data_IF_316883175327
#
_entry.id   IF_316883175327
#
_cell.length_a   1.000
_cell.length_b   1.000
_cell.length_c   1.000
_cell.angle_alpha   90.00
_cell.angle_beta   90.00
_cell.angle_gamma   90.00
#
_symmetry.space_group_name_H-M   'P 1'
#
loop_
_entity.id
_entity.type
_entity.pdbx_description
1 polymer ?
#
# COMPACT_ATOMS: atom_id res chain seq x y z
N UNK A 1 -17.85 47.61 27.47
CA UNK A 1 -16.80 47.18 26.71
C UNK A 1 -17.27 46.69 25.33
N UNK A 2 -16.40 47.12 24.60
CA UNK A 2 -16.86 46.81 22.94
C UNK A 2 -17.39 45.92 22.58
N UNK A 3 -18.46 45.74 21.24
CA UNK A 3 -18.93 44.91 20.54
C UNK A 3 -18.02 44.38 19.65
N UNK A 4 -17.80 42.85 19.13
CA UNK A 4 -17.81 42.15 18.29
C UNK A 4 -17.12 42.53 17.11
N UNK A 5 -16.07 41.71 17.04
CA UNK A 5 -15.05 41.59 15.81
C UNK A 5 -16.38 41.37 14.40
N UNK A 6 -15.54 42.11 13.62
CA UNK A 6 -16.86 42.12 12.26
C UNK A 6 -16.36 40.80 11.38
N UNK A 7 -17.26 40.92 10.30
CA UNK A 7 -17.08 39.88 8.97
C UNK A 7 -15.33 40.00 9.02
N UNK A 8 -14.86 40.78 8.49
CA UNK A 8 -13.54 41.05 7.61
C UNK A 8 -12.73 40.40 8.75
N UNK A 9 -12.81 40.33 10.11
CA UNK A 9 -11.60 39.99 10.80
C UNK A 9 -12.04 38.28 10.61
N UNK A 10 -12.82 37.99 10.72
CA UNK A 10 -13.09 36.67 10.97
C UNK A 10 -12.35 36.11 9.27
N UNK A 11 -12.30 36.69 8.16
CA UNK A 11 -12.00 36.19 7.32
C UNK A 11 -10.07 36.32 7.02
N UNK A 12 -9.74 37.19 7.85
CA UNK A 12 -8.30 37.31 8.23
C UNK A 12 -7.81 36.40 8.94
N UNK A 13 -8.22 35.66 9.98
CA UNK A 13 -7.85 34.88 11.05
C UNK A 13 -8.31 33.41 10.23
N UNK A 14 -9.35 33.17 9.60
CA UNK A 14 -9.24 31.93 9.00
C UNK A 14 -7.79 31.97 7.96
N UNK A 15 -7.71 33.17 7.20
CA UNK A 15 -6.61 33.09 6.35
C UNK A 15 -5.54 32.53 6.76
N UNK A 16 -5.20 32.82 8.03
CA UNK A 16 -4.16 32.37 9.15
C UNK A 16 -4.25 30.39 8.74
N UNK A 17 -5.32 30.40 9.52
CA UNK A 17 -5.60 28.80 9.21
C UNK A 17 -5.46 28.29 8.55
N UNK A 18 -6.10 28.77 7.32
CA UNK A 18 -5.58 27.67 5.53
C UNK A 18 -4.33 28.11 5.25
N UNK A 19 -3.23 28.76 6.12
CA UNK A 19 -1.84 28.76 6.04
C UNK A 19 -1.36 27.09 6.66
N UNK A 20 -1.97 27.21 7.83
CA UNK A 20 -1.34 26.03 8.58
C UNK A 20 -2.17 24.45 8.04
N UNK A 21 -3.56 24.72 7.78
CA UNK A 21 -3.89 23.93 6.79
C UNK A 21 -3.13 23.28 5.62
N UNK A 22 -2.25 24.10 4.86
CA UNK A 22 -0.91 23.77 3.40
C UNK A 22 -0.06 22.98 4.43
N UNK A 23 0.01 23.52 5.50
CA UNK A 23 1.64 22.89 6.05
C UNK A 23 1.02 21.42 6.67
N UNK A 24 -0.25 21.43 7.49
CA UNK A 24 -0.51 19.45 6.97
C UNK A 24 -0.35 19.12 6.19
N UNK A 25 -1.07 19.55 5.03
CA UNK A 25 -1.08 18.78 3.30
C UNK A 25 0.46 18.63 2.95
N UNK A 26 1.40 19.55 3.25
CA UNK A 26 2.79 19.39 2.80
C UNK A 26 3.17 18.45 3.60
N UNK A 27 3.45 17.92 4.95
CA UNK A 27 3.51 17.08 5.88
C UNK A 27 2.68 15.66 5.58
N UNK A 28 1.84 15.79 4.48
CA UNK A 28 0.84 14.60 4.35
C UNK A 28 -0.16 14.36 4.88
N UNK A 29 -0.69 15.36 6.00
CA UNK A 29 -2.21 15.08 7.07
C UNK A 29 -2.79 15.98 6.22
N UNK A 30 -4.40 15.26 6.27
CA UNK A 30 -5.78 15.95 6.72
C UNK A 30 -4.99 17.81 6.44
N UNK A 31 -5.53 18.02 5.74
CA UNK A 31 -5.37 19.68 5.93
C UNK A 31 -6.26 20.39 6.11
N UNK A 32 -6.10 20.43 7.04
CA UNK A 32 -6.98 21.23 8.77
C UNK A 32 -5.83 21.96 9.47
N UNK A 33 -6.11 22.97 9.25
CA UNK A 33 -5.25 24.60 10.33
C UNK A 33 -6.08 24.97 11.31
N UNK A 34 -5.96 25.69 12.35
CA UNK A 34 -6.72 26.07 13.40
C UNK A 34 -5.68 27.61 14.01
N UNK A 35 -6.71 28.85 14.34
CA UNK A 35 -5.43 29.26 15.08
C UNK A 35 -6.82 29.76 16.20
N UNK A 36 -6.30 30.17 17.50
CA UNK A 36 -6.70 31.02 18.52
C UNK A 36 -6.46 32.59 18.88
N UNK A 37 -7.29 33.43 18.43
CA UNK A 37 -7.02 34.86 18.79
C UNK A 37 -7.83 35.69 20.15
N UNK A 38 -6.74 35.87 20.41
CA UNK A 38 -6.87 37.15 22.19
C UNK A 38 -7.13 38.46 21.63
N UNK A 39 -7.76 39.43 21.70
CA UNK A 39 -7.45 40.71 22.15
C UNK A 39 -7.12 41.45 20.83
N UNK A 40 -6.88 40.86 19.55
CA UNK A 40 -6.87 40.59 18.17
C UNK A 40 -5.21 40.17 17.82
N UNK A 41 -5.08 39.23 18.70
CA UNK A 41 -3.74 39.05 18.46
C UNK A 41 -3.76 37.26 18.42
N UNK A 42 -3.23 36.33 17.84
CA UNK A 42 -3.01 34.94 17.88
C UNK A 42 -2.31 34.54 19.19
N UNK A 43 -2.56 34.00 20.05
CA UNK A 43 -2.39 33.14 21.10
C UNK A 43 -1.51 31.57 21.12
N UNK A 44 -2.31 31.11 20.10
CA UNK A 44 -2.27 29.52 19.50
C UNK A 44 -2.58 29.07 18.38
N UNK A 45 -1.26 28.68 17.29
CA UNK A 45 -1.72 27.96 16.18
C UNK A 45 -1.26 26.44 16.52
N UNK A 46 -2.35 25.43 15.53
CA UNK A 46 -2.22 24.18 15.28
C UNK A 46 -2.82 23.86 13.72
N UNK A 47 -2.43 22.79 13.11
CA UNK A 47 -2.68 21.79 12.07
C UNK A 47 -2.83 20.36 12.41
N UNK A 48 -3.36 19.55 11.81
CA UNK A 48 -3.58 18.54 11.91
C UNK A 48 -2.32 17.42 11.43
N UNK A 49 -1.82 16.79 12.64
CA UNK A 49 -0.45 16.16 12.80
C UNK A 49 -0.53 14.54 13.58
N UNK A 50 -1.89 13.85 13.19
CA UNK A 50 -2.41 13.02 14.21
C UNK A 50 -1.18 11.64 13.75
N UNK A 51 -0.79 11.64 12.50
CA UNK A 51 -0.03 10.85 11.65
C UNK A 51 1.63 10.83 11.96
N UNK A 52 1.73 11.57 12.15
CA UNK A 52 3.10 12.56 11.75
C UNK A 52 3.76 12.31 13.68
N UNK A 53 2.75 12.59 14.23
CA UNK A 53 2.77 12.50 16.11
C UNK A 53 2.57 11.08 16.77
N UNK A 54 1.78 10.15 15.90
CA UNK A 54 1.06 9.38 16.48
C UNK A 54 0.52 9.60 17.83
N UNK A 55 -0.63 10.83 17.23
CA UNK A 55 -1.67 11.16 18.58
C UNK A 55 -2.54 11.37 17.54
N UNK A 56 -3.68 10.38 18.70
CA UNK A 56 -5.35 10.49 18.17
C UNK A 56 -5.98 11.96 18.56
N UNK A 57 -5.08 12.25 18.97
CA UNK A 57 -6.15 13.67 19.54
C UNK A 57 -4.79 14.92 19.10
N UNK A 58 -3.73 14.65 18.34
CA UNK A 58 -3.43 16.13 17.41
C UNK A 58 -4.28 16.82 16.61
N UNK A 59 -5.70 16.94 16.53
CA UNK A 59 -6.29 17.56 15.45
C UNK A 59 -6.30 18.86 15.72
N UNK A 60 -6.10 20.25 14.91
CA UNK A 60 -6.00 21.44 14.67
C UNK A 60 -6.33 22.00 15.80
N UNK A 61 -7.60 22.10 15.81
CA UNK A 61 -7.97 22.49 17.11
C UNK A 61 -7.53 22.46 18.65
N UNK A 62 -7.18 21.58 18.87
CA UNK A 62 -6.40 20.73 19.82
C UNK A 62 -5.33 21.58 20.12
N UNK A 63 -4.46 20.85 18.95
CA UNK A 63 -2.76 21.80 18.91
C UNK A 63 -3.20 23.28 19.08
N UNK A 64 -3.91 24.00 18.86
CA UNK A 64 -4.01 25.66 18.95
C UNK A 64 -4.69 26.01 20.19
N UNK A 65 -5.27 25.05 20.77
CA UNK A 65 -6.03 25.30 21.85
C UNK A 65 -4.56 24.96 23.03
N UNK A 66 -3.83 24.04 23.33
CA UNK A 66 -2.82 23.88 24.04
C UNK A 66 -2.03 25.00 23.65
N UNK A 67 -1.70 25.20 23.01
CA UNK A 67 -0.39 26.45 22.58
C UNK A 67 -1.48 27.91 22.98
N UNK A 68 -2.07 27.77 23.10
CA UNK A 68 -3.14 29.27 23.68
C UNK A 68 -3.18 29.12 25.20
N UNK A 69 -3.49 28.17 25.65
CA UNK A 69 -3.30 27.40 27.10
C UNK A 69 -2.28 27.91 27.87
N UNK A 70 -1.44 27.41 26.99
CA UNK A 70 0.56 28.02 27.46
C UNK A 70 0.54 29.40 27.34
N UNK A 71 0.55 29.99 26.31
CA UNK A 71 0.64 31.08 26.07
C UNK A 71 -0.07 32.13 27.37
N UNK A 72 -1.07 31.86 27.73
CA UNK A 72 -2.19 32.63 28.44
C UNK A 72 -2.10 32.02 29.82
N UNK A 73 -1.39 30.76 30.32
CA UNK A 73 -1.21 30.63 31.35
C UNK A 73 -2.09 30.03 32.21
N UNK A 74 -3.57 29.66 31.48
CA UNK A 74 -4.82 29.04 31.88
C UNK A 74 -4.99 28.21 31.12
N UNK A 75 -5.95 26.79 31.55
CA UNK A 75 -6.92 26.18 30.63
C UNK A 75 -8.58 27.02 30.27
N UNK A 76 -8.62 27.86 30.92
CA UNK A 76 -9.84 28.13 30.38
C UNK A 76 -9.51 29.74 29.67
N UNK A 77 -10.24 29.94 28.49
CA UNK A 77 -9.48 30.88 27.30
C UNK A 77 -10.94 31.93 27.21
N UNK A 78 -11.08 32.06 28.45
CA UNK A 78 -12.49 33.53 28.24
C UNK A 78 -12.18 34.66 27.63
N UNK A 79 -13.16 34.81 26.33
CA UNK A 79 -12.67 36.30 25.43
C UNK A 79 -12.02 35.41 24.09
N UNK A 80 -11.25 33.98 24.11
CA UNK A 80 -11.00 34.09 22.94
C UNK A 80 -12.24 33.23 22.04
N UNK A 81 -11.68 33.24 21.06
CA UNK A 81 -12.01 32.58 18.98
C UNK A 81 -11.18 31.65 18.85
N UNK A 82 -11.82 30.65 18.72
CA UNK A 82 -10.94 29.56 17.86
C UNK A 82 -11.49 30.26 16.18
N UNK A 83 -10.63 30.20 15.36
CA UNK A 83 -10.98 29.70 14.09
C UNK A 83 -10.20 28.43 13.34
N UNK A 84 -10.55 28.12 12.46
CA UNK A 84 -10.62 26.36 12.04
C UNK A 84 -11.50 26.04 10.87
N UNK A 85 -10.11 25.87 9.82
CA UNK A 85 -10.72 25.81 8.31
C UNK A 85 -11.76 24.70 8.11
N UNK A 86 -12.25 23.60 8.68
CA UNK A 86 -13.00 22.61 8.85
C UNK A 86 -14.09 22.29 10.52
N UNK A 87 -14.95 22.12 9.35
CA UNK A 87 -16.17 21.77 11.29
C UNK A 87 -15.69 21.21 12.59
N UNK A 88 -15.59 21.49 13.39
CA UNK A 88 -14.94 20.82 14.89
C UNK A 88 -15.98 19.42 14.42
N UNK A 89 -15.14 18.54 14.87
CA UNK A 89 -15.62 16.70 15.07
C UNK A 89 -16.32 16.80 16.97
N UNK A 90 -16.46 15.44 17.75
CA UNK A 90 -17.04 16.15 18.53
C UNK A 90 -16.01 16.02 19.72
N UNK A 91 -14.86 15.68 19.68
CA UNK A 91 -13.27 15.86 20.26
C UNK A 91 -13.15 17.01 20.79
N UNK A 92 -13.05 17.78 19.42
CA UNK A 92 -12.51 19.50 19.54
C UNK A 92 -13.47 19.98 19.76
N UNK A 93 -14.85 20.05 19.48
CA UNK A 93 -16.32 20.44 19.46
C UNK A 93 -16.16 20.81 21.33
N UNK A 94 -15.98 19.82 21.98
CA UNK A 94 -16.25 19.61 23.95
C UNK A 94 -15.03 19.92 24.02
N UNK A 95 -13.75 20.10 23.33
CA UNK A 95 -12.36 20.63 24.04
C UNK A 95 -12.83 21.98 24.29
N UNK A 96 -13.15 22.62 22.91
CA UNK A 96 -13.63 23.96 22.96
C UNK A 96 -14.85 24.86 24.29
N UNK A 97 -15.21 23.83 24.29
CA UNK A 97 -16.57 23.83 25.12
C UNK A 97 -15.64 24.19 27.26
N UNK A 98 -14.83 23.07 27.26
CA UNK A 98 -14.19 22.58 28.08
C UNK A 98 -13.22 24.01 28.43
N UNK A 99 -12.81 24.58 27.84
CA UNK A 99 -11.74 25.72 27.69
C UNK A 99 -12.79 27.29 27.57
N UNK A 100 -14.11 27.36 27.59
CA UNK A 100 -14.63 28.69 27.68
C UNK A 100 -14.46 28.92 25.93
N UNK A 101 -14.22 29.26 25.22
CA UNK A 101 -14.03 29.96 24.06
C UNK A 101 -15.50 30.84 24.27
N UNK A 102 -15.21 32.12 24.09
CA UNK A 102 -16.32 33.06 23.77
C UNK A 102 -17.11 32.72 22.24
N UNK A 103 -16.24 32.43 21.08
CA UNK A 103 -16.65 31.59 19.84
C UNK A 103 -15.77 30.70 19.32
N UNK A 104 -16.22 29.88 18.12
CA UNK A 104 -15.60 29.29 17.64
C UNK A 104 -16.33 29.36 16.03
N UNK A 105 -15.22 29.39 14.96
CA UNK A 105 -15.10 30.02 13.63
C UNK A 105 -15.02 29.07 12.98
N UNK A 106 -15.53 28.49 11.74
CA UNK A 106 -15.24 27.31 11.00
C UNK A 106 -15.63 27.84 9.29
N UNK A 107 -14.81 27.38 8.62
CA UNK A 107 -14.69 26.91 7.34
C UNK A 107 -15.49 26.28 6.59
N UNK A 108 -15.20 24.95 5.96
CA UNK A 108 -16.01 24.14 5.55
C UNK A 108 -17.06 23.49 6.34
N UNK A 109 -17.98 23.07 5.97
CA UNK A 109 -18.63 22.18 6.76
C UNK A 109 -17.85 20.64 6.67
N UNK A 110 -18.72 19.41 7.72
CA UNK A 110 -17.68 18.22 7.65
C UNK A 110 -18.89 17.15 7.53
N UNK A 111 -20.01 17.01 6.80
CA UNK A 111 -21.10 16.04 6.50
C UNK A 111 -20.73 14.59 7.38
N UNK A 112 -19.45 14.15 7.32
CA UNK A 112 -19.56 12.37 7.99
C UNK A 112 -19.19 12.64 9.64
N UNK A 113 -18.50 13.93 10.57
CA UNK A 113 -18.06 13.77 11.69
C UNK A 113 -18.43 15.34 12.44
N UNK A 114 -18.74 15.94 11.57
CA UNK A 114 -19.26 17.69 12.38
C UNK A 114 -19.75 17.27 13.50
N UNK A 115 -19.55 18.07 14.49
CA UNK A 115 -20.62 17.91 15.67
C UNK A 115 -20.53 19.70 16.31
N UNK A 116 -20.46 20.38 14.97
CA UNK A 116 -21.44 22.12 14.92
C UNK A 116 -22.85 22.00 14.20
N UNK A 117 -23.38 20.99 13.90
CA UNK A 117 -24.20 21.12 12.93
C UNK A 117 -24.54 20.47 11.63
N UNK A 118 -23.57 19.18 11.18
CA UNK A 118 -23.42 18.37 10.22
C UNK A 118 -24.25 17.24 10.93
N UNK A 119 -23.34 16.34 11.94
CA UNK A 119 -24.44 15.12 12.01
C UNK A 119 -24.91 14.82 13.78
N UNK A 120 -24.17 16.04 14.61
CA UNK A 120 -24.30 16.48 15.62
C UNK A 120 -24.16 18.59 15.94
N UNK A 121 -24.59 18.88 16.89
CA UNK A 121 -24.95 19.82 17.43
C UNK A 121 -24.24 19.85 19.40
N UNK A 122 -23.44 19.98 19.09
CA UNK A 122 -22.62 19.94 20.85
C UNK A 122 -22.87 21.50 21.19
N UNK A 123 -22.64 22.34 20.52
CA UNK A 123 -22.89 23.26 20.79
C UNK A 123 -24.40 24.63 21.13
N UNK A 124 -25.50 23.37 20.22
CA UNK A 124 -27.06 23.52 20.69
C UNK A 124 -27.49 23.30 22.31
N UNK A 125 -26.72 22.38 22.65
CA UNK A 125 -27.04 21.54 23.82
C UNK A 125 -26.43 22.30 25.08
N UNK A 126 -27.68 22.95 25.83
CA UNK A 126 -28.07 24.07 26.99
C UNK A 126 -27.18 23.42 27.76
N UNK A 127 -27.04 21.95 28.22
CA UNK A 127 -26.58 21.08 29.44
C UNK A 127 -24.94 20.84 29.30
N UNK A 128 -24.30 21.68 28.24
CA UNK A 128 -23.61 21.41 27.91
C UNK A 128 -22.55 22.84 27.44
N UNK A 129 -23.35 23.86 26.39
CA UNK A 129 -23.02 25.28 26.02
C UNK A 129 -23.84 26.27 26.81
N UNK A 130 -22.80 27.13 27.60
CA UNK A 130 -23.69 28.42 28.27
C UNK A 130 -22.87 29.45 27.64
N UNK A 131 -21.64 29.53 27.16
CA UNK A 131 -21.12 30.68 26.71
C UNK A 131 -20.27 30.68 25.10
N UNK A 132 -20.43 29.34 24.47
CA UNK A 132 -19.62 29.54 22.75
C UNK A 132 -20.22 29.85 22.41
N UNK A 133 -20.39 30.96 21.40
CA UNK A 133 -20.99 31.06 19.88
C UNK A 133 -20.37 30.47 18.58
N UNK A 134 -21.23 29.93 17.96
CA UNK A 134 -20.65 28.87 16.40
C UNK A 134 -20.58 30.20 15.23
N UNK A 135 -20.35 30.51 15.01
CA UNK A 135 -19.94 30.60 13.34
C UNK A 135 -19.34 29.48 11.80
N UNK A 136 -20.30 29.33 11.14
CA UNK A 136 -20.05 28.57 9.98
C UNK A 136 -19.40 29.43 8.75
N UNK A 137 -18.93 28.83 7.86
CA UNK A 137 -19.26 29.14 6.45
C UNK A 137 -17.67 30.03 6.32
N UNK A 138 -17.12 30.51 6.87
CA UNK A 138 -16.13 31.66 6.79
C UNK A 138 -14.73 31.22 5.62
N UNK A 139 -14.89 31.72 4.36
CA UNK A 139 -13.78 31.49 3.55
C UNK A 139 -14.03 29.56 3.30
N UNK A 140 -15.13 29.11 3.46
CA UNK A 140 -15.32 27.53 2.84
C UNK A 140 -15.33 27.29 1.79
N UNK A 141 -15.25 27.95 0.49
CA UNK A 141 -15.17 27.52 -0.71
C UNK A 141 -13.54 26.89 -0.85
N UNK A 142 -12.88 27.59 -0.22
CA UNK A 142 -11.27 27.92 -0.57
C UNK A 142 -10.76 27.00 0.76
N UNK A 143 -11.28 26.21 1.93
CA UNK A 143 -11.13 25.37 2.81
C UNK A 143 -11.95 23.97 2.36
N UNK A 144 -12.71 23.86 1.51
CA UNK A 144 -13.40 22.87 0.78
C UNK A 144 -12.53 22.64 -0.22
N UNK A 145 -11.52 23.27 -1.13
CA UNK A 145 -11.18 23.30 -2.30
C UNK A 145 -9.88 22.42 -2.02
N UNK A 146 -9.22 22.91 -0.78
CA UNK A 146 -7.86 22.14 -0.20
C UNK A 146 -8.23 20.53 0.15
N UNK A 147 -9.10 20.77 1.12
CA UNK A 147 -9.51 19.16 1.45
C UNK A 147 -9.48 18.66 0.02
N UNK A 148 -10.03 19.00 -0.70
CA UNK A 148 -10.48 18.12 -1.79
C UNK A 148 -9.51 17.92 -3.11
N UNK A 149 -8.91 18.57 -3.12
CA UNK A 149 -7.35 18.95 -3.61
C UNK A 149 -6.15 17.73 -2.90
N UNK A 150 -6.05 17.78 -1.90
CA UNK A 150 -5.46 16.53 -1.27
C UNK A 150 -5.92 15.19 -1.06
N UNK A 151 -7.09 15.01 -1.00
CA UNK A 151 -8.12 14.03 -1.19
C UNK A 151 -7.90 13.46 -2.57
N UNK A 152 -7.83 14.11 -3.69
CA UNK A 152 -7.62 13.47 -5.23
C UNK A 152 -6.24 13.63 -5.59
N UNK A 153 -5.42 14.19 -4.35
CA UNK A 153 -4.14 13.62 -5.08
C UNK A 153 -3.43 12.46 -4.86
N UNK A 154 -3.92 12.02 -3.05
CA UNK A 154 -3.79 10.63 -2.90
C UNK A 154 -4.65 9.91 -3.64
N UNK A 155 -5.58 9.85 -4.31
CA UNK A 155 -6.63 9.03 -5.15
C UNK A 155 -5.57 8.70 -6.25
N UNK A 156 -5.20 9.46 -6.77
CA UNK A 156 -4.55 9.65 -8.22
C UNK A 156 -2.94 8.99 -7.58
N UNK A 157 -2.53 9.18 -6.53
CA UNK A 157 -0.79 8.76 -6.12
C UNK A 157 -1.30 6.88 -5.77
N UNK A 158 -2.26 6.97 -5.07
CA UNK A 158 -2.63 5.21 -4.74
C UNK A 158 -3.33 4.63 -6.54
N UNK A 159 -3.77 5.48 -7.29
CA UNK A 159 -3.75 5.01 -8.90
C UNK A 159 -2.78 4.74 -9.64
N UNK A 160 -1.78 5.43 -9.29
CA UNK A 160 -0.74 5.31 -10.14
C UNK A 160 -0.01 4.09 -9.53
N UNK A 161 0.16 4.18 -7.94
CA UNK A 161 0.75 2.68 -7.34
C UNK A 161 -0.14 1.73 -7.86
N UNK A 162 -1.28 1.35 -8.21
CA UNK A 162 -2.30 0.37 -8.16
C UNK A 162 -1.75 -0.56 -9.52
N UNK A 163 -1.07 -1.85 -9.27
CA UNK A 163 -1.02 -2.29 -10.50
C UNK A 163 -2.53 -3.36 -10.60
N UNK A 164 -2.86 -3.10 -11.48
CA UNK A 164 -4.62 -3.21 -12.05
C UNK A 164 -4.70 -5.05 -12.05
N UNK A 165 -5.64 -5.51 -11.33
CA UNK A 165 -5.94 -6.85 -11.52
C UNK A 165 -6.80 -7.04 -12.66
N UNK A 166 -6.23 -8.39 -13.20
CA UNK A 166 -7.14 -8.49 -14.60
C UNK A 166 -8.67 -9.11 -14.13
N UNK A 167 -9.44 -8.78 -14.52
CA UNK A 167 -11.03 -9.58 -14.17
C UNK A 167 -11.43 -10.89 -13.89
N UNK A 168 -10.44 -11.69 -14.51
CA UNK A 168 -10.55 -13.44 -15.19
C UNK A 168 -9.21 -13.64 -14.22
N UNK A 169 -8.73 -12.63 -13.09
CA UNK A 169 -7.55 -13.57 -12.47
C UNK A 169 -7.76 -12.81 -10.99
N UNK A 170 -7.14 -13.74 -10.20
CA UNK A 170 -6.67 -13.42 -8.70
C UNK A 170 -5.72 -13.15 -8.32
N UNK A 171 -5.27 -12.16 -7.51
CA UNK A 171 -4.29 -11.97 -6.92
C UNK A 171 -3.92 -12.40 -5.27
N UNK A 172 -3.65 -12.86 -4.82
CA UNK A 172 -3.43 -13.22 -3.24
C UNK A 172 -2.80 -12.23 -2.76
N UNK A 173 -2.70 -11.97 -1.34
CA UNK A 173 -2.92 -10.88 -0.50
C UNK A 173 -1.68 -10.72 -0.44
N UNK A 174 -0.58 -9.45 -0.37
CA UNK A 174 0.70 -9.47 0.14
C UNK A 174 1.56 -10.12 1.21
N UNK A 175 0.62 -9.97 2.28
CA UNK A 175 0.64 -10.37 3.82
C UNK A 175 0.57 -11.93 3.93
N UNK A 176 -0.55 -12.56 3.27
CA UNK A 176 0.01 -14.39 3.17
C UNK A 176 1.27 -14.82 2.58
N UNK A 177 2.66 -13.57 2.53
CA UNK A 177 3.60 -13.99 1.91
C UNK A 177 4.83 -13.56 3.28
N UNK A 178 4.39 -13.54 4.15
CA UNK A 178 5.11 -12.83 5.14
C UNK A 178 6.10 -13.97 5.57
N UNK A 179 5.80 -14.57 5.93
CA UNK A 179 6.13 -16.06 6.88
C UNK A 179 7.68 -16.53 5.37
N UNK A 180 7.25 -16.54 4.15
CA UNK A 180 8.60 -16.68 3.25
C UNK A 180 8.87 -15.90 3.10
N UNK A 181 9.40 -14.40 3.42
CA UNK A 181 9.92 -13.16 3.28
C UNK A 181 10.64 -12.99 4.39
N UNK A 182 10.50 -13.60 5.85
CA UNK A 182 11.00 -13.71 7.17
C UNK A 182 12.23 -14.74 7.26
N UNK A 183 11.91 -16.35 6.51
CA UNK A 183 12.60 -17.27 5.74
C UNK A 183 13.83 -16.80 5.04
N UNK A 184 13.52 -16.21 3.97
CA UNK A 184 14.43 -15.73 3.15
C UNK A 184 15.14 -14.59 3.42
N UNK A 185 14.63 -13.93 4.21
CA UNK A 185 15.47 -13.11 5.44
C UNK A 185 16.99 -13.86 6.27
N UNK A 186 16.23 -14.61 6.43
CA UNK A 186 17.25 -15.77 7.40
C UNK A 186 18.38 -16.05 6.60
N UNK A 187 17.91 -16.37 5.36
CA UNK A 187 19.14 -16.75 4.12
C UNK A 187 19.63 -15.82 3.83
N UNK A 188 20.03 -14.59 3.95
CA UNK A 188 20.65 -13.24 3.48
C UNK A 188 19.91 -12.49 2.56
N UNK A 189 18.42 -12.96 1.67
CA UNK A 189 17.71 -12.19 0.71
C UNK A 189 17.02 -10.84 1.45
N UNK A 190 17.22 -10.44 0.86
CA UNK A 190 16.25 -8.73 1.04
C UNK A 190 15.84 -8.49 -0.08
N UNK A 191 14.03 -8.59 0.77
CA UNK A 191 12.77 -8.37 -0.30
C UNK A 191 13.10 -7.03 -1.73
N UNK A 192 13.30 -6.16 -0.22
CA UNK A 192 13.88 -4.94 -1.82
C UNK A 192 14.87 -4.93 -2.88
N UNK A 193 15.55 -6.04 -2.38
CA UNK A 193 16.33 -5.80 -3.41
C UNK A 193 16.44 -7.03 -4.37
N UNK A 194 16.04 -7.78 -4.11
CA UNK A 194 15.79 -9.12 -5.22
C UNK A 194 14.13 -9.40 -5.52
N UNK A 195 13.37 -8.84 -4.99
CA UNK A 195 11.72 -8.96 -5.71
C UNK A 195 11.51 -8.07 -6.25
N UNK A 196 10.58 -8.73 -7.45
CA UNK A 196 10.34 -7.61 -8.50
C UNK A 196 8.91 -8.37 -9.24
N UNK A 197 8.43 -7.64 -9.75
CA UNK A 197 6.92 -7.44 -10.32
C UNK A 197 7.13 -6.54 -11.39
N UNK A 198 7.09 -7.68 -12.74
CA UNK A 198 6.64 -7.18 -14.26
C UNK A 198 4.61 -7.23 -14.32
N UNK A 199 4.58 -6.14 -15.24
CA UNK A 199 3.08 -6.69 -16.14
C UNK A 199 2.81 -5.45 -17.27
N UNK A 200 3.45 -4.59 -17.49
CA UNK A 200 3.68 -3.58 -18.53
C UNK A 200 4.58 -3.93 -19.69
N UNK A 201 5.66 -3.86 -19.01
CA UNK A 201 7.22 -4.22 -19.73
C UNK A 201 6.99 -5.20 -20.22
N UNK A 202 6.22 -6.43 -20.30
CA UNK A 202 6.50 -7.60 -20.92
C UNK A 202 4.76 -8.17 -21.62
N UNK A 203 4.50 -7.61 -23.23
CA UNK A 203 3.52 -7.54 -23.65
C UNK A 203 2.80 -9.24 -23.54
N UNK A 204 3.44 -10.43 -23.77
CA UNK A 204 3.10 -11.66 -23.45
C UNK A 204 2.22 -11.80 -21.86
N UNK A 205 2.34 -10.96 -20.72
CA UNK A 205 1.95 -11.03 -19.86
C UNK A 205 0.06 -10.52 -19.69
N UNK A 206 -0.19 -9.89 -20.93
CA UNK A 206 -1.99 -9.72 -21.37
C UNK A 206 -2.19 -8.83 -20.50
N UNK A 207 -1.67 -7.80 -19.27
CA UNK A 207 -1.93 -7.35 -17.74
C UNK A 207 -1.88 -7.72 -16.55
N UNK A 208 -1.24 -9.39 -17.01
CA UNK A 208 -1.00 -10.43 -16.06
C UNK A 208 0.49 -9.60 -14.82
N UNK A 209 0.17 -9.69 -13.76
CA UNK A 209 1.43 -9.49 -12.74
C UNK A 209 2.48 -11.14 -12.59
N UNK A 210 3.76 -11.08 -13.25
CA UNK A 210 4.12 -11.88 -12.81
C UNK A 210 5.19 -11.22 -11.50
N UNK A 211 5.48 -12.27 -11.05
CA UNK A 211 6.41 -12.03 -9.70
C UNK A 211 7.47 -13.03 -10.27
N UNK A 212 9.02 -12.00 -10.04
CA UNK A 212 10.59 -13.02 -9.85
C UNK A 212 11.31 -12.78 -9.00
N UNK A 213 11.98 -13.62 -8.45
CA UNK A 213 13.26 -13.03 -8.00
C UNK A 213 14.41 -12.46 -9.10
N UNK A 214 15.25 -11.74 -8.87
CA UNK A 214 16.03 -11.56 -9.69
C UNK A 214 17.55 -11.30 -8.32
N UNK A 215 18.33 -11.73 -8.82
CA UNK A 215 19.27 -12.40 -7.70
C UNK A 215 20.77 -12.32 -8.87
N UNK A 216 21.50 -11.75 -8.08
CA UNK A 216 23.05 -11.33 -8.78
C UNK A 216 23.07 -10.27 -9.54
N UNK A 217 24.32 -10.18 -10.46
CA UNK A 217 24.80 -8.98 -11.08
C UNK A 217 23.80 -8.65 -12.22
N UNK A 218 23.47 -7.81 -12.76
CA UNK A 218 22.16 -7.60 -13.91
C UNK A 218 23.04 -7.42 -15.51
N UNK A 219 24.12 -7.87 -15.45
CA UNK A 219 25.14 -7.89 -16.76
C UNK A 219 25.41 -8.92 -17.42
N UNK A 220 24.66 -10.16 -16.72
CA UNK A 220 24.89 -11.79 -17.40
C UNK A 220 24.97 -11.68 -18.67
N UNK A 221 25.56 -12.22 -19.94
CA UNK A 221 25.59 -12.96 -20.77
C UNK A 221 24.79 -14.42 -20.64
N UNK A 222 24.72 -14.53 -19.70
CA UNK A 222 23.80 -15.94 -19.17
C UNK A 222 23.09 -15.64 -18.12
N UNK A 223 21.91 -16.23 -17.85
CA UNK A 223 20.91 -15.92 -16.83
C UNK A 223 20.74 -17.48 -16.62
N UNK A 224 20.98 -17.92 -15.35
CA UNK A 224 20.19 -19.37 -14.61
C UNK A 224 18.38 -18.84 -14.21
N UNK A 225 17.60 -19.71 -15.07
CA UNK A 225 16.67 -19.75 -14.66
C UNK A 225 15.58 -20.65 -13.78
N UNK A 226 15.15 -20.62 -12.61
CA UNK A 226 14.82 -21.51 -11.96
C UNK A 226 13.53 -22.20 -12.23
N UNK A 227 12.51 -23.00 -12.62
CA UNK A 227 11.22 -23.03 -12.60
C UNK A 227 10.88 -24.54 -11.43
N UNK A 228 10.09 -23.68 -10.90
CA UNK A 228 9.30 -24.48 -9.94
C UNK A 228 8.43 -25.28 -10.42
N UNK A 229 8.03 -26.45 -10.05
CA UNK A 229 7.58 -27.91 -10.26
C UNK A 229 5.73 -27.39 -9.53
N UNK A 230 4.41 -28.42 -10.11
CA UNK A 230 3.18 -28.10 -9.63
C UNK A 230 2.85 -27.25 -7.93
N UNK A 231 3.74 -28.18 -7.18
CA UNK A 231 3.59 -28.07 -5.26
C UNK A 231 4.37 -26.94 -5.59
N UNK A 232 4.90 -25.95 -6.39
CA UNK A 232 6.10 -25.14 -5.79
C UNK A 232 5.97 -23.53 -5.94
N UNK A 233 6.66 -22.92 -5.61
CA UNK A 233 6.97 -21.73 -6.07
C UNK A 233 8.24 -21.02 -5.19
N UNK A 234 8.66 -19.72 -6.01
CA UNK A 234 10.12 -19.14 -5.39
C UNK A 234 10.67 -19.64 -4.33
N UNK A 235 10.01 -19.92 -2.51
CA UNK A 235 10.70 -20.49 -1.76
C UNK A 235 11.72 -21.44 -1.69
N UNK A 236 10.86 -22.38 -2.42
CA UNK A 236 11.74 -23.88 -2.74
C UNK A 236 13.08 -23.93 -3.06
N UNK A 237 13.21 -22.71 -3.76
CA UNK A 237 14.60 -22.68 -4.29
C UNK A 237 16.06 -21.69 -3.29
N UNK A 238 15.29 -21.62 -2.08
CA UNK A 238 16.37 -20.93 -1.13
C UNK A 238 17.17 -22.09 -0.56
N UNK A 239 17.29 -23.08 -0.67
CA UNK A 239 18.70 -23.74 -0.07
C UNK A 239 19.45 -23.83 -1.28
N UNK A 240 18.52 -23.71 -2.55
CA UNK A 240 19.62 -23.83 -3.94
C UNK A 240 20.43 -22.85 -3.83
N UNK A 241 19.66 -21.38 -3.64
CA UNK A 241 20.12 -20.22 -4.42
C UNK A 241 21.40 -20.35 -2.82
N UNK A 242 21.56 -20.23 -1.79
CA UNK A 242 22.47 -20.21 -0.25
C UNK A 242 23.47 -21.32 -1.08
N UNK A 243 23.11 -22.59 -1.59
CA UNK A 243 24.33 -23.22 -2.19
C UNK A 243 25.00 -22.81 -3.51
N UNK A 244 24.77 -21.74 -3.83
CA UNK A 244 25.60 -21.65 -5.27
C UNK A 244 26.96 -20.74 -4.91
N UNK A 245 27.04 -20.12 -3.11
CA UNK A 245 28.72 -19.31 -2.75
C UNK A 245 28.09 -17.90 -3.73
N UNK A 246 28.59 -16.65 -3.44
CA UNK A 246 28.50 -15.18 -4.24
C UNK A 246 29.20 -15.56 -5.45
N UNK A 247 29.80 -16.36 -6.51
CA UNK A 247 30.56 -16.61 -7.43
C UNK A 247 29.59 -17.10 -8.59
N UNK A 248 28.13 -17.57 -8.68
CA UNK A 248 27.31 -17.78 -9.30
C UNK A 248 27.10 -16.16 -10.50
N UNK A 249 26.35 -16.36 -11.31
CA UNK A 249 25.77 -15.33 -12.14
C UNK A 249 24.41 -15.29 -11.87
N UNK A 250 24.03 -13.94 -12.65
CA UNK A 250 22.32 -14.02 -12.50
C UNK A 250 21.19 -14.61 -12.86
N UNK A 251 20.50 -14.91 -11.63
CA UNK A 251 19.47 -16.10 -11.43
C UNK A 251 17.82 -15.12 -11.10
N UNK A 252 17.38 -15.69 -12.34
CA UNK A 252 16.33 -15.16 -12.19
C UNK A 252 15.41 -16.80 -11.49
N UNK A 253 14.03 -16.54 -10.71
CA UNK A 253 13.16 -17.31 -10.47
C UNK A 253 11.66 -16.98 -9.94
N UNK A 254 11.04 -16.94 -11.23
CA UNK A 254 9.82 -16.39 -11.29
C UNK A 254 9.05 -17.85 -10.01
N UNK A 255 7.84 -17.02 -9.88
CA UNK A 255 6.73 -17.63 -10.03
C UNK A 255 5.95 -17.39 -11.15
N UNK A 256 5.45 -19.27 -11.84
CA UNK A 256 4.71 -19.14 -12.86
C UNK A 256 3.05 -18.11 -12.96
N UNK A 257 2.44 -17.61 -13.52
CA UNK A 257 1.43 -17.27 -13.55
C UNK A 257 -0.28 -18.51 -13.01
N UNK A 258 -0.33 -18.26 -12.00
CA UNK A 258 -1.03 -19.17 -11.22
C UNK A 258 -0.33 -19.74 -9.70
N UNK A 259 0.92 -19.31 -9.62
CA UNK A 259 1.28 -19.72 -8.59
C UNK A 259 2.46 -18.64 -7.88
N UNK A 260 2.63 -18.88 -6.29
CA UNK A 260 3.74 -18.05 -5.74
C UNK A 260 2.92 -16.41 -5.68
N UNK A 261 3.77 -15.38 -5.67
CA UNK A 261 3.07 -13.98 -5.54
C UNK A 261 2.29 -13.32 -7.06
N UNK A 262 2.95 -14.31 -8.08
CA UNK A 262 2.11 -14.17 -9.16
C UNK A 262 0.56 -14.10 -9.33
N UNK A 263 -0.11 -13.26 -10.08
CA UNK A 263 -1.84 -13.46 -10.65
C UNK A 263 -2.22 -14.56 -11.06
N UNK A 264 -3.08 -15.30 -10.64
CA UNK A 264 -3.49 -16.42 -10.89
C UNK A 264 -5.07 -16.20 -11.97
N UNK A 265 -5.07 -16.55 -13.30
CA UNK A 265 -6.57 -17.02 -13.87
C UNK A 265 -7.04 -17.93 -13.30
N UNK A 266 -8.18 -18.00 -13.30
CA UNK A 266 -9.91 -18.32 -12.64
C UNK A 266 -9.87 -19.60 -13.18
N UNK A 267 -9.35 -19.71 -14.63
CA UNK A 267 -10.13 -20.76 -15.66
C UNK A 267 -8.38 -21.67 -15.66
N UNK A 268 -9.00 -22.97 -15.68
CA UNK A 268 -7.40 -24.27 -15.99
C UNK A 268 -7.41 -24.13 -17.38
N UNK A 269 -8.32 -23.56 -17.92
CA UNK A 269 -7.82 -23.65 -19.43
C UNK A 269 -7.09 -22.72 -20.19
N UNK A 270 -6.94 -21.55 -19.28
CA UNK A 270 -5.68 -20.52 -19.42
C UNK A 270 -4.20 -21.27 -19.33
N UNK A 271 -4.23 -22.09 -18.50
CA UNK A 271 -3.04 -22.82 -17.75
C UNK A 271 -2.93 -23.89 -19.10
N UNK A 272 -1.93 -23.57 -20.67
CA UNK A 272 -1.35 -24.26 -21.30
C UNK A 272 0.44 -24.09 -21.15
N UNK A 273 0.82 -25.69 -21.52
CA UNK A 273 2.23 -25.28 -21.54
C UNK A 273 2.89 -24.39 -22.26
N UNK A 274 2.11 -24.46 -23.59
CA UNK A 274 2.73 -23.06 -24.90
C UNK A 274 2.76 -21.98 -24.24
N UNK A 275 1.39 -21.15 -23.32
CA UNK A 275 1.09 -20.22 -22.59
C UNK A 275 2.10 -19.66 -21.24
N UNK A 276 2.27 -20.98 -21.10
CA UNK A 276 3.87 -20.72 -19.80
C UNK A 276 4.69 -19.91 -20.68
N UNK A 277 5.15 -20.99 -21.47
CA UNK A 277 6.89 -20.58 -21.97
C UNK A 277 6.51 -19.47 -23.22
N UNK A 278 4.94 -19.29 -23.62
CA UNK A 278 5.19 -17.95 -23.99
C UNK A 278 5.68 -16.59 -23.42
N UNK A 279 4.49 -16.78 -22.21
CA UNK A 279 5.13 -15.65 -21.12
C UNK A 279 6.24 -15.82 -20.67
N UNK A 280 6.88 -16.79 -20.22
CA UNK A 280 8.77 -17.03 -19.76
C UNK A 280 9.23 -16.16 -20.98
N UNK A 281 8.80 -16.35 -22.32
CA UNK A 281 10.02 -15.88 -23.48
C UNK A 281 9.88 -14.49 -23.92
N UNK A 282 8.65 -13.82 -23.17
CA UNK A 282 8.31 -12.38 -23.57
C UNK A 282 8.86 -11.64 -22.82
N UNK A 283 8.53 -12.55 -21.15
CA UNK A 283 9.59 -11.69 -19.77
C UNK A 283 10.72 -11.44 -20.02
N UNK A 284 11.66 -12.66 -20.41
CA UNK A 284 13.07 -12.56 -20.91
C UNK A 284 13.50 -11.49 -21.56
N UNK A 285 12.94 -12.01 -22.96
CA UNK A 285 13.01 -10.31 -24.11
C UNK A 285 12.50 -9.23 -23.18
N UNK A 286 11.99 -8.70 -22.45
CA UNK A 286 11.45 -7.41 -21.61
C UNK A 286 12.86 -7.53 -21.15
N UNK A 287 13.35 -8.42 -20.63
CA UNK A 287 14.61 -8.49 -19.61
C UNK A 287 16.14 -8.29 -21.04
N UNK A 288 15.56 -8.27 -21.80
CA UNK A 288 16.86 -8.14 -23.10
C UNK A 288 17.88 -9.66 -22.63
N UNK A 289 17.71 -10.44 -22.38
CA UNK A 289 18.21 -11.65 -21.42
C UNK A 289 18.88 -12.84 -22.58
N UNK A 290 20.09 -12.82 -23.08
CA UNK A 290 20.53 -13.24 -24.52
C UNK A 290 20.44 -14.37 -24.41
N UNK A 291 20.30 -15.42 -23.34
CA UNK A 291 20.78 -16.55 -22.94
C UNK A 291 20.62 -17.24 -22.08
N UNK A 292 19.68 -18.72 -21.47
CA UNK A 292 19.60 -19.18 -20.35
C UNK A 292 19.90 -20.54 -20.39
N UNK A 293 20.20 -20.81 -19.06
CA UNK A 293 20.37 -22.73 -18.44
C UNK A 293 19.00 -22.56 -17.27
N UNK A 294 18.47 -23.34 -17.89
CA UNK A 294 16.83 -24.13 -17.07
C UNK A 294 17.85 -24.66 -16.43
N UNK A 295 17.10 -24.84 -14.97
CA UNK A 295 17.12 -25.36 -13.73
C UNK A 295 15.33 -25.93 -13.17
N UNK A 296 15.54 -27.23 -13.65
CA UNK A 296 13.94 -27.55 -12.97
C UNK A 296 14.10 -28.34 -11.38
N UNK A 297 12.39 -28.09 -11.40
CA UNK A 297 12.34 -28.65 -10.26
C UNK A 297 11.36 -29.97 -10.05
N UNK A 298 11.06 -30.64 -9.76
CA UNK A 298 10.23 -32.04 -9.66
C UNK A 298 8.98 -31.43 -10.73
N UNK A 299 8.82 -32.04 -11.77
CA UNK A 299 7.54 -31.41 -12.26
C UNK A 299 7.30 -30.48 -13.62
N UNK A 300 8.60 -29.58 -13.33
CA UNK A 300 8.84 -28.34 -13.71
C UNK A 300 9.24 -29.02 -15.39
N UNK A 301 9.54 -29.97 -15.42
CA UNK A 301 9.76 -31.02 -16.80
C UNK A 301 8.96 -31.05 -17.75
N UNK A 302 7.64 -30.70 -17.39
CA UNK A 302 6.83 -31.29 -18.01
C UNK A 302 6.33 -29.77 -18.99
N UNK A 303 7.05 -28.32 -18.91
CA UNK A 303 6.91 -27.07 -19.66
C UNK A 303 8.29 -27.66 -21.05
N UNK A 304 8.95 -28.36 -20.77
CA UNK A 304 10.30 -28.60 -21.05
C UNK A 304 9.98 -28.26 -22.89
N UNK A 305 9.00 -29.20 -23.48
CA UNK A 305 8.90 -29.36 -24.95
C UNK A 305 8.11 -27.94 -24.89
N UNK A 306 7.71 -27.30 -24.25
CA UNK A 306 7.26 -26.01 -24.88
C UNK A 306 7.96 -25.07 -24.75
N UNK A 307 8.76 -25.19 -23.99
CA UNK A 307 10.07 -23.91 -23.40
C UNK A 307 11.32 -24.12 -24.48
N UNK A 308 11.08 -25.34 -25.32
CA UNK A 308 11.95 -25.49 -26.25
C UNK A 308 11.60 -25.36 -27.29
N UNK A 309 10.85 -25.21 -27.88
CA UNK A 309 9.94 -24.49 -29.22
C UNK A 309 9.90 -23.26 -29.13
N UNK A 310 9.57 -22.59 -27.43
CA UNK A 310 9.29 -21.28 -27.97
C UNK A 310 10.72 -20.34 -27.25
N UNK A 311 11.42 -21.03 -26.76
CA UNK A 311 13.09 -20.48 -26.69
C UNK A 311 14.05 -21.01 -27.69
N UNK A 312 14.01 -21.87 -28.57
CA UNK A 312 14.95 -22.33 -29.79
C UNK A 312 16.74 -21.98 -29.22
N UNK A 313 17.33 -21.45 -30.07
CA UNK A 313 18.87 -21.61 -29.19
C UNK A 313 18.95 -20.87 -28.20
N UNK A 314 18.12 -19.73 -27.72
CA UNK A 314 18.30 -19.32 -26.45
C UNK A 314 18.35 -20.02 -25.12
N UNK A 315 17.65 -21.29 -24.82
CA UNK A 315 17.96 -22.24 -24.23
C UNK A 315 19.17 -23.29 -24.73
N UNK A 316 20.25 -22.83 -23.72
CA UNK A 316 21.48 -23.50 -23.31
C UNK A 316 21.35 -24.95 -23.57
N UNK A 317 20.80 -25.16 -21.94
CA UNK A 317 20.37 -26.11 -21.49
C UNK A 317 19.32 -26.31 -20.05
N UNK A 318 19.01 -27.50 -20.60
CA UNK A 318 18.06 -27.53 -19.43
C UNK A 318 18.25 -29.25 -18.26
N UNK A 319 18.32 -28.51 -17.01
CA UNK A 319 19.00 -29.34 -15.89
C UNK A 319 18.11 -29.78 -14.60
N UNK A 320 17.67 -31.31 -14.80
CA UNK A 320 16.60 -31.32 -13.48
C UNK A 320 17.60 -31.40 -12.47
N UNK A 321 16.95 -30.90 -11.09
CA UNK A 321 17.20 -30.42 -9.88
C UNK A 321 16.68 -31.26 -9.00
N UNK A 322 17.14 -31.87 -7.96
CA UNK A 322 16.86 -33.41 -7.13
C UNK A 322 16.30 -32.30 -5.58
N UNK A 323 14.75 -33.20 -5.52
CA UNK A 323 14.49 -32.82 -4.59
C UNK A 323 15.10 -32.16 -3.18
N UNK A 324 16.20 -33.00 -2.93
CA UNK A 324 17.12 -33.24 -1.33
C UNK A 324 17.72 -31.64 -1.38
N UNK A 325 17.66 -30.98 -2.95
CA UNK A 325 18.00 -29.56 -2.89
C UNK A 325 17.68 -28.04 -3.28
N UNK A 326 16.28 -28.58 -2.74
CA UNK A 326 15.30 -27.80 -2.73
C UNK A 326 14.51 -27.83 -1.15
N UNK A 327 13.78 -26.75 -0.89
CA UNK A 327 13.16 -26.33 0.19
C UNK A 327 12.21 -27.46 0.46
N UNK A 328 12.06 -28.68 1.71
CA UNK A 328 11.09 -29.08 1.94
C UNK A 328 9.84 -28.89 1.88
N UNK A 329 9.09 -30.10 1.78
CA UNK A 329 7.72 -29.21 1.93
C UNK A 329 7.13 -28.70 2.82
N UNK A 330 6.37 -28.01 2.72
CA UNK A 330 6.02 -27.20 4.22
C UNK A 330 5.01 -26.40 4.30
N UNK A 331 4.62 -25.65 5.09
CA UNK A 331 3.05 -24.80 5.04
C UNK A 331 2.99 -23.23 3.99
N UNK A 332 4.64 -23.07 3.56
CA UNK A 332 4.90 -22.26 2.50
C UNK A 332 4.19 -22.74 0.88
N UNK A 333 4.20 -24.04 1.36
CA UNK A 333 3.47 -24.05 -0.13
C UNK A 333 1.52 -23.68 -0.32
N UNK A 334 1.05 -23.51 0.53
CA UNK A 334 -0.48 -23.27 0.71
C UNK A 334 -0.65 -21.87 0.82
N UNK A 335 0.26 -21.02 0.94
CA UNK A 335 0.11 -19.52 1.26
C UNK A 335 -0.38 -18.69 -0.15
N UNK A 336 0.00 -19.17 -1.03
CA UNK A 336 -0.66 -18.59 -2.08
C UNK A 336 -1.82 -19.18 -2.69
N UNK A 337 -2.58 -19.84 -2.04
CA UNK A 337 -3.81 -20.32 -2.08
C UNK A 337 -5.21 -20.23 -1.02
N UNK A 338 -5.32 -19.20 -0.83
CA UNK A 338 -6.59 -18.52 0.36
C UNK A 338 -7.64 -19.86 0.04
N UNK A 339 -8.29 -19.94 -1.36
CA UNK A 339 -9.11 -20.37 -1.45
C UNK A 339 -8.98 -21.59 -2.36
N UNK A 340 -10.21 -22.09 -3.14
CA UNK A 340 -10.17 -23.32 -4.59
C UNK A 340 -9.29 -22.26 -5.72
N UNK A 341 -10.39 -21.08 -5.64
CA UNK A 341 -10.32 -20.08 -6.91
C UNK A 341 -8.92 -19.64 -7.40
N UNK A 342 -7.89 -19.73 -6.33
CA UNK A 342 -6.79 -19.90 -6.48
C UNK A 342 -6.25 -20.85 -6.85
N UNK A 343 -6.43 -22.02 -7.25
CA UNK A 343 -5.93 -23.53 -7.48
C UNK A 343 -5.79 -23.81 -9.00
N UNK A 344 -6.39 -23.17 -9.50
CA UNK A 344 -6.96 -23.43 -11.20
C UNK A 344 -5.59 -23.93 -11.75
N UNK A 345 -3.87 -22.89 -11.44
CA UNK A 345 -3.02 -23.13 -12.33
C UNK A 345 -2.87 -24.96 -12.18
N UNK A 346 -2.56 -24.94 -10.82
CA UNK A 346 -2.26 -26.31 -10.27
C UNK A 346 -2.98 -27.22 -10.72
N UNK A 347 -4.19 -27.43 -10.77
CA UNK A 347 -5.06 -28.21 -10.82
C UNK A 347 -5.24 -28.18 -12.40
N UNK A 348 -4.63 -27.41 -13.37
CA UNK A 348 -4.40 -27.51 -14.69
C UNK A 348 -3.06 -28.15 -14.88
N UNK A 349 -2.23 -27.99 -14.13
CA UNK A 349 -0.78 -28.71 -14.02
C UNK A 349 -1.09 -30.12 -13.97
N UNK A 350 -1.58 -30.74 -13.09
CA UNK A 350 -1.71 -32.37 -12.73
C UNK A 350 -2.20 -32.99 -13.90
N UNK A 351 -2.63 -31.92 -14.80
CA UNK A 351 -3.45 -32.47 -15.87
C UNK A 351 -2.80 -33.05 -17.24
N UNK A 352 -1.63 -32.80 -17.04
CA UNK A 352 -0.48 -32.76 -17.61
C UNK A 352 0.49 -32.77 -17.29
N UNK A 353 1.08 -33.33 -16.18
CA UNK A 353 1.64 -34.31 -15.05
C UNK A 353 1.39 -34.99 -14.02
N UNK A 354 0.27 -36.10 -14.39
CA UNK A 354 0.15 -37.52 -13.64
C UNK A 354 1.59 -37.22 -12.62
N UNK A 355 1.76 -36.90 -11.37
CA UNK A 355 2.67 -37.50 -10.70
C UNK A 355 3.41 -39.01 -11.02
N UNK A 356 4.53 -39.16 -10.93
CA UNK A 356 4.80 -40.60 -10.80
C UNK A 356 4.17 -41.72 -9.54
N UNK A 357 3.54 -42.46 -10.14
CA UNK A 357 2.98 -43.47 -9.22
C UNK A 357 4.07 -44.30 -8.48
N UNK A 358 3.23 -43.53 -6.85
CA UNK A 358 4.45 -44.01 -5.68
C UNK A 358 4.34 -45.81 -5.29
N UNK A 359 5.25 -46.32 -6.13
CA UNK A 359 5.31 -47.68 -6.06
C UNK A 359 5.31 -47.81 -4.29
N UNK A 360 4.13 -48.36 -3.82
CA UNK A 360 3.75 -48.44 -2.33
C UNK A 360 5.13 -49.63 -1.82
N UNK A 361 5.69 -50.24 -2.91
CA UNK A 361 7.12 -51.36 -2.09
C UNK A 361 7.98 -51.23 -2.51
N UNK A 362 9.13 -49.91 -2.24
CA UNK A 362 10.49 -50.64 -1.86
C UNK A 362 11.15 -49.94 -0.62
#
# INVERSE_FOLDING_TARGET
>A
MEPTSTIPDDARWMAEALALARQAADAGEVPVGAVVVHAGRIVGRGHNQPVGSGDPTAHAEIVALREAARALGNYRLDGCTLYVTLEPCAMCAQAALHARLARVVYGAAEPRSGAAGSVLDLFALPALNAHTQVLGGVLADQAAALLQSFFRQRRAQQRAQAVPLRDDALRTPEDAFDAAWAMAASAGLRREEVSHHWQREAAALEGLRLHALDVGDGAAAEVELCLHGPDGWWPQWLPWLAGRGGAGGRCLVPDLIGFGQSDKPKKERWHTPARHAAVLTGWLEALQVPAVRLWLAPGAEALLPALRAALGPRLLRAIPVDASRLLAPGPWQQAPYPDRGHRAGARAWAAWWPAPAVDPVR
#
